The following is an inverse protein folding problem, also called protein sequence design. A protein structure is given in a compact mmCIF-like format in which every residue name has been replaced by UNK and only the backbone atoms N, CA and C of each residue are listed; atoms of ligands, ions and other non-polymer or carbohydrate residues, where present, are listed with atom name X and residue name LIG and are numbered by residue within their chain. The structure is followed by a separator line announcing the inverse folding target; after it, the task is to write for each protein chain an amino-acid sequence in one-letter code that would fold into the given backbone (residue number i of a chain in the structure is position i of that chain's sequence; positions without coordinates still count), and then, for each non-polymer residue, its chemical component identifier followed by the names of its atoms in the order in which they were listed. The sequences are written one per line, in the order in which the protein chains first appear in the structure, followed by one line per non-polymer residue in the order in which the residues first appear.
data_IF_356140328758
#
_entry.id   IF_356140328758
#
_cell.length_a   1.000
_cell.length_b   1.000
_cell.length_c   1.000
_cell.angle_alpha   90.00
_cell.angle_beta   90.00
_cell.angle_gamma   90.00
#
_symmetry.space_group_name_H-M   'P 1'
#
loop_
_entity.id
_entity.type
_entity.pdbx_description
1 polymer ?
#
# COMPACT_ATOMS: atom_id res chain seq x y z
N UNK A 1 14.38 -18.31 -35.36
CA UNK A 1 14.40 -18.66 -37.18
C UNK A 1 15.77 -18.24 -37.52
N UNK A 2 15.96 -16.50 -36.97
CA UNK A 2 17.16 -16.05 -37.80
C UNK A 2 18.53 -16.71 -37.26
N UNK A 3 18.64 -17.70 -36.17
CA UNK A 3 19.87 -18.23 -35.87
C UNK A 3 20.15 -19.46 -36.11
N UNK A 4 18.88 -19.87 -36.41
CA UNK A 4 19.08 -21.62 -37.42
C UNK A 4 18.93 -21.12 -38.59
N UNK A 5 19.05 -20.03 -39.61
CA UNK A 5 19.22 -19.50 -40.67
C UNK A 5 20.97 -19.25 -40.87
N UNK A 6 20.94 -19.09 -39.60
CA UNK A 6 23.08 -18.77 -39.34
C UNK A 6 23.93 -19.67 -38.96
N UNK A 7 22.94 -20.91 -38.52
CA UNK A 7 23.74 -22.44 -38.56
C UNK A 7 24.24 -23.34 -39.88
N UNK A 8 23.02 -23.28 -40.48
CA UNK A 8 22.86 -23.52 -41.75
C UNK A 8 23.72 -22.88 -42.93
N UNK A 9 23.90 -21.51 -42.89
CA UNK A 9 24.53 -21.00 -44.00
C UNK A 9 26.35 -21.15 -43.79
N UNK A 10 26.29 -21.48 -42.06
CA UNK A 10 28.05 -21.66 -42.00
C UNK A 10 28.98 -23.13 -42.81
N UNK A 11 27.89 -24.06 -43.05
CA UNK A 11 28.58 -24.80 -43.49
C UNK A 11 28.41 -25.10 -45.18
N UNK A 12 27.90 -23.88 -45.85
CA UNK A 12 28.38 -23.85 -47.03
C UNK A 12 29.67 -22.48 -48.11
N UNK A 13 30.18 -22.30 -47.09
CA UNK A 13 31.51 -21.78 -47.47
C UNK A 13 32.73 -22.83 -47.61
N UNK A 14 32.59 -23.66 -47.98
CA UNK A 14 33.61 -24.60 -48.30
C UNK A 14 33.89 -25.45 -49.66
N UNK A 15 33.08 -24.50 -50.75
CA UNK A 15 34.08 -24.95 -52.19
C UNK A 15 33.71 -23.51 -53.22
N UNK A 16 34.99 -22.81 -52.42
CA UNK A 16 35.62 -22.14 -53.88
C UNK A 16 37.36 -22.04 -53.13
N UNK A 17 37.90 -23.31 -54.45
CA UNK A 17 39.48 -23.35 -54.42
C UNK A 17 40.19 -21.89 -55.62
N UNK A 18 40.92 -21.11 -54.94
CA UNK A 18 41.98 -20.61 -55.64
C UNK A 18 42.85 -19.66 -55.07
N UNK A 19 44.13 -19.29 -54.81
CA UNK A 19 45.02 -18.75 -54.71
C UNK A 19 44.97 -17.71 -53.43
N UNK A 20 45.20 -18.40 -52.14
CA UNK A 20 45.89 -17.93 -50.76
C UNK A 20 46.04 -18.85 -49.92
N UNK A 21 47.52 -18.96 -49.40
CA UNK A 21 47.62 -20.17 -48.04
C UNK A 21 47.09 -19.68 -46.77
N UNK A 22 45.34 -19.73 -47.60
CA UNK A 22 44.76 -19.64 -45.58
C UNK A 22 44.33 -21.09 -45.48
N UNK A 23 44.62 -21.02 -44.24
CA UNK A 23 44.62 -22.60 -43.79
C UNK A 23 43.30 -22.77 -43.02
N UNK A 24 42.59 -23.83 -44.58
CA UNK A 24 41.14 -24.60 -44.12
C UNK A 24 41.00 -25.11 -42.63
N UNK A 25 42.09 -25.69 -42.22
CA UNK A 25 42.32 -26.64 -41.40
C UNK A 25 41.75 -25.64 -39.80
N UNK A 26 42.09 -24.36 -39.63
CA UNK A 26 42.33 -22.77 -38.68
C UNK A 26 41.14 -22.59 -38.95
N UNK A 27 40.36 -22.34 -40.12
CA UNK A 27 39.01 -22.00 -40.20
C UNK A 27 37.73 -22.79 -39.69
N UNK A 28 38.09 -24.30 -39.82
CA UNK A 28 37.61 -25.40 -39.43
C UNK A 28 37.43 -25.29 -37.94
N UNK A 29 38.88 -25.46 -37.19
CA UNK A 29 38.99 -25.31 -35.80
C UNK A 29 38.32 -24.34 -35.16
N UNK A 30 38.40 -23.15 -35.48
CA UNK A 30 37.69 -21.60 -35.46
C UNK A 30 36.23 -21.57 -35.11
N UNK A 31 35.69 -22.79 -36.28
CA UNK A 31 33.78 -22.76 -36.35
C UNK A 31 33.54 -23.66 -35.42
N UNK A 32 34.46 -24.72 -35.19
CA UNK A 32 34.00 -25.72 -34.04
C UNK A 32 34.24 -25.05 -32.86
N UNK A 33 35.28 -24.13 -32.46
CA UNK A 33 35.42 -23.31 -31.47
C UNK A 33 34.15 -22.38 -31.04
N UNK A 34 33.73 -21.83 -32.37
CA UNK A 34 32.37 -20.82 -32.06
C UNK A 34 30.91 -21.62 -31.51
N UNK A 35 31.00 -22.55 -32.26
CA UNK A 35 29.72 -23.47 -32.29
C UNK A 35 29.83 -24.16 -30.89
N UNK A 36 30.79 -24.59 -30.09
CA UNK A 36 31.03 -25.09 -28.66
C UNK A 36 30.77 -23.66 -28.09
N UNK A 37 30.90 -22.64 -27.94
CA UNK A 37 30.87 -21.23 -27.14
C UNK A 37 29.72 -21.25 -27.17
N UNK A 38 29.09 -21.16 -28.12
CA UNK A 38 27.30 -20.77 -28.92
C UNK A 38 26.61 -21.75 -28.13
N UNK A 39 27.04 -23.21 -28.39
CA UNK A 39 26.14 -24.13 -26.86
C UNK A 39 26.48 -24.08 -26.02
N UNK A 40 27.69 -23.56 -25.31
CA UNK A 40 27.85 -23.15 -23.56
C UNK A 40 26.94 -22.12 -23.65
N UNK A 41 26.98 -20.99 -24.02
CA UNK A 41 25.93 -19.87 -24.58
C UNK A 41 24.88 -20.05 -23.74
N UNK A 42 24.14 -21.00 -24.86
CA UNK A 42 22.78 -21.18 -24.91
C UNK A 42 22.40 -22.26 -23.70
N UNK A 43 22.98 -22.93 -23.34
CA UNK A 43 23.02 -23.78 -22.11
C UNK A 43 23.63 -23.22 -20.62
N UNK A 44 23.95 -22.48 -20.90
CA UNK A 44 24.19 -21.64 -19.89
C UNK A 44 22.85 -20.57 -19.43
N UNK A 45 22.34 -20.16 -20.53
CA UNK A 45 21.31 -19.08 -20.72
C UNK A 45 20.00 -19.91 -20.47
N UNK A 46 19.52 -21.19 -20.33
CA UNK A 46 18.82 -22.28 -20.77
C UNK A 46 18.54 -22.33 -19.25
N UNK A 47 19.86 -22.86 -18.58
CA UNK A 47 20.36 -23.33 -17.07
C UNK A 47 20.05 -21.58 -16.38
N UNK A 48 20.10 -20.90 -17.14
CA UNK A 48 19.63 -19.14 -16.14
C UNK A 48 18.19 -19.22 -15.91
N UNK A 49 17.88 -19.47 -17.32
CA UNK A 49 16.42 -19.29 -17.27
C UNK A 49 15.23 -20.43 -16.32
N UNK A 50 16.05 -21.62 -16.24
CA UNK A 50 15.32 -22.76 -15.20
C UNK A 50 15.48 -22.25 -13.86
N UNK A 51 16.45 -21.64 -13.78
CA UNK A 51 16.45 -21.46 -12.22
C UNK A 51 15.67 -20.26 -11.80
N UNK A 52 15.64 -19.43 -12.58
CA UNK A 52 14.80 -18.42 -12.49
C UNK A 52 13.60 -18.78 -12.32
N UNK A 53 13.25 -19.44 -13.06
CA UNK A 53 11.61 -20.01 -13.26
C UNK A 53 11.21 -20.61 -11.72
N UNK A 54 12.42 -21.68 -11.43
CA UNK A 54 12.40 -22.13 -10.00
C UNK A 54 12.14 -21.71 -8.79
N UNK A 55 12.99 -20.64 -8.89
CA UNK A 55 13.51 -19.33 -7.91
C UNK A 55 11.70 -18.66 -7.53
N UNK A 56 10.90 -18.37 -8.81
CA UNK A 56 9.86 -17.49 -9.09
C UNK A 56 8.70 -18.53 -8.69
N UNK A 57 8.69 -19.79 -8.70
CA UNK A 57 7.43 -21.15 -8.30
C UNK A 57 8.31 -21.43 -6.26
N UNK A 58 9.40 -20.91 -6.42
CA UNK A 58 9.55 -21.25 -4.68
C UNK A 58 9.00 -20.05 -4.22
N UNK A 59 9.60 -19.08 -4.39
CA UNK A 59 8.58 -17.16 -3.53
C UNK A 59 7.64 -17.10 -3.96
N UNK A 60 6.86 -17.82 -4.94
CA UNK A 60 5.23 -17.73 -4.96
C UNK A 60 4.61 -18.39 -4.12
N UNK A 61 5.17 -19.82 -3.64
CA UNK A 61 5.04 -21.13 -2.54
C UNK A 61 5.16 -20.46 -1.25
N UNK A 62 6.11 -20.02 -0.92
CA UNK A 62 6.68 -19.46 -0.16
C UNK A 62 5.79 -18.23 0.70
N UNK A 63 5.50 -16.82 -0.14
CA UNK A 63 4.34 -16.33 -0.05
C UNK A 63 3.13 -16.74 -0.14
N UNK A 64 2.58 -17.90 -0.50
CA UNK A 64 0.88 -18.39 -0.69
C UNK A 64 1.32 -19.40 0.96
N UNK A 65 2.11 -19.72 1.76
CA UNK A 65 2.26 -20.67 2.42
C UNK A 65 2.23 -20.00 3.55
N UNK A 66 3.45 -18.75 3.72
CA UNK A 66 3.37 -17.71 4.77
C UNK A 66 2.19 -17.27 5.46
N UNK A 67 1.59 -16.50 4.04
CA UNK A 67 0.19 -16.11 4.14
C UNK A 67 -0.83 -16.93 5.18
N UNK A 68 -1.10 -18.17 4.29
CA UNK A 68 -1.99 -19.41 5.34
C UNK A 68 -1.45 -19.55 6.60
N UNK A 69 -0.41 -19.19 7.01
CA UNK A 69 0.28 -19.73 8.27
C UNK A 69 -0.12 -18.50 9.12
N UNK A 70 -0.23 -17.04 8.91
CA UNK A 70 -0.58 -16.01 9.69
C UNK A 70 -2.21 -15.75 8.95
N UNK A 71 -2.58 -15.83 8.26
CA UNK A 71 -4.04 -16.18 8.65
C UNK A 71 -4.69 -17.48 9.46
N UNK A 72 -4.04 -18.43 9.47
CA UNK A 72 -4.36 -19.30 10.50
C UNK A 72 -4.25 -19.07 12.16
N UNK A 73 -3.09 -18.27 12.27
CA UNK A 73 -2.79 -18.08 14.01
C UNK A 73 -3.63 -16.21 14.09
N UNK A 74 -4.44 -15.67 12.96
CA UNK A 74 -4.89 -14.17 12.93
C UNK A 74 -6.32 -14.48 13.09
N UNK A 75 -6.98 -13.45 13.90
CA UNK A 75 -8.86 -13.09 13.43
C UNK A 75 -8.40 -11.65 13.58
N UNK A 76 -9.45 -11.24 13.00
CA UNK A 76 -9.63 -9.77 12.90
C UNK A 76 -10.06 -9.22 14.35
N UNK A 77 -9.26 -8.58 14.70
CA UNK A 77 -9.47 -7.63 16.07
C UNK A 77 -10.57 -6.71 16.26
N UNK A 78 -11.53 -6.78 16.34
CA UNK A 78 -12.69 -5.86 16.62
C UNK A 78 -12.93 -4.89 18.20
N UNK A 79 -12.41 -3.83 17.76
CA UNK A 79 -12.31 -3.22 19.54
C UNK A 79 -13.63 -2.89 19.90
N UNK A 80 -14.27 -2.46 20.97
CA UNK A 80 -15.47 -1.97 21.33
C UNK A 80 -15.96 -0.95 20.64
N UNK A 81 -17.18 -0.69 21.05
CA UNK A 81 -17.41 0.54 20.51
C UNK A 81 -17.21 1.65 21.32
N UNK A 82 -17.26 2.77 20.82
CA UNK A 82 -16.74 3.92 21.66
C UNK A 82 -17.01 5.37 21.02
N UNK A 83 -16.69 6.47 21.61
CA UNK A 83 -17.38 8.25 21.62
C UNK A 83 -16.27 8.92 21.36
N UNK A 84 -16.19 9.40 20.41
CA UNK A 84 -15.14 10.68 19.96
C UNK A 84 -15.63 11.59 19.03
N UNK A 85 -14.68 12.89 18.88
CA UNK A 85 -14.40 13.81 18.44
C UNK A 85 -13.51 13.34 17.22
N UNK A 86 -13.84 13.80 15.64
CA UNK A 86 -13.00 13.94 14.96
C UNK A 86 -12.76 14.62 14.09
N UNK A 87 -11.35 14.83 13.61
CA UNK A 87 -10.95 16.28 12.57
C UNK A 87 -10.84 15.93 11.36
N UNK A 88 -10.69 16.31 10.12
CA UNK A 88 -10.09 15.77 8.68
C UNK A 88 -9.25 16.68 8.40
N UNK A 89 -7.87 16.33 7.83
CA UNK A 89 -6.64 16.96 6.84
C UNK A 89 -6.82 16.52 5.72
N UNK A 90 -6.61 17.49 4.60
CA UNK A 90 -6.78 16.81 3.40
C UNK A 90 -5.21 16.89 2.70
N UNK A 91 -4.78 17.53 3.43
CA UNK A 91 -3.11 18.00 2.95
C UNK A 91 -1.98 18.03 3.48
N UNK A 92 -0.89 17.87 3.48
CA UNK A 92 0.41 18.18 4.47
C UNK A 92 0.57 19.58 4.88
N UNK A 93 -0.12 20.52 4.28
CA UNK A 93 -0.01 21.88 4.63
C UNK A 93 -1.15 22.48 5.98
N UNK A 94 -1.86 21.57 5.98
CA UNK A 94 -3.04 21.91 7.15
C UNK A 94 -2.62 20.55 8.30
N UNK A 95 -2.20 19.46 7.76
CA UNK A 95 -1.99 18.29 9.10
C UNK A 95 -1.01 18.78 10.30
N UNK A 96 0.40 19.07 8.59
CA UNK A 96 1.46 18.94 9.65
C UNK A 96 1.68 19.71 10.48
N UNK A 97 1.37 21.08 10.38
CA UNK A 97 1.34 22.00 11.67
C UNK A 97 0.47 21.60 12.78
N UNK A 98 -0.91 21.40 12.81
CA UNK A 98 -1.52 20.36 13.91
C UNK A 98 -0.28 19.19 14.53
N UNK A 99 -0.58 18.62 13.89
CA UNK A 99 0.33 17.05 14.46
C UNK A 99 1.53 17.43 14.98
N UNK A 100 2.48 18.63 14.28
CA UNK A 100 4.04 18.73 14.91
C UNK A 100 3.29 19.38 16.19
N UNK A 101 2.44 20.73 16.62
CA UNK A 101 2.18 21.41 17.12
C UNK A 101 1.52 20.11 18.60
N UNK A 102 0.69 18.99 18.67
CA UNK A 102 0.20 18.26 19.08
C UNK A 102 1.58 17.79 19.93
N UNK A 103 2.57 17.36 18.99
CA UNK A 103 3.55 16.78 19.63
C UNK A 103 4.26 17.68 20.63
N UNK A 104 4.49 18.72 20.03
CA UNK A 104 5.24 20.19 21.12
C UNK A 104 4.67 19.97 22.16
N UNK A 105 3.31 19.71 22.27
CA UNK A 105 2.52 20.30 23.69
C UNK A 105 2.93 18.71 24.33
N UNK A 106 2.84 17.59 24.01
CA UNK A 106 3.02 16.59 24.58
C UNK A 106 4.18 16.92 26.03
N UNK A 107 3.51 16.17 27.00
CA UNK A 107 4.30 15.89 28.26
C UNK A 107 4.41 14.59 29.14
N UNK A 108 4.07 13.60 28.65
CA UNK A 108 4.09 12.06 29.18
C UNK A 108 4.64 11.44 27.97
N UNK A 109 4.24 10.71 27.03
CA UNK A 109 4.63 9.95 25.84
C UNK A 109 3.81 10.49 24.30
N UNK A 110 4.39 10.15 23.50
CA UNK A 110 4.48 10.03 22.10
C UNK A 110 4.85 8.49 21.34
N UNK A 111 3.65 8.17 20.87
CA UNK A 111 4.10 6.65 20.23
C UNK A 111 3.40 6.76 18.85
N UNK A 112 4.13 6.27 17.83
CA UNK A 112 4.14 6.90 16.49
C UNK A 112 4.44 5.26 15.30
N UNK A 113 3.44 4.56 14.78
CA UNK A 113 4.07 3.93 13.88
C UNK A 113 3.74 4.40 12.34
N UNK A 114 4.47 4.52 11.37
CA UNK A 114 4.22 5.03 10.21
C UNK A 114 4.77 3.87 8.99
N UNK A 115 3.65 3.45 8.11
CA UNK A 115 3.98 2.58 6.92
C UNK A 115 5.89 3.03 6.48
N UNK A 116 6.09 3.90 5.96
CA UNK A 116 7.27 4.43 5.06
C UNK A 116 7.77 5.89 5.32
N UNK A 117 8.71 6.25 5.51
CA UNK A 117 9.49 7.37 5.88
C UNK A 117 10.87 8.06 3.98
N UNK A 118 10.73 8.84 3.61
CA UNK A 118 11.19 9.29 2.51
C UNK A 118 12.31 10.12 3.03
N UNK A 119 13.17 10.30 2.20
CA UNK A 119 14.64 11.18 2.27
C UNK A 119 13.77 13.00 2.39
N UNK A 120 14.57 13.70 2.99
CA UNK A 120 14.60 15.39 2.44
C UNK A 120 13.92 15.68 4.08
N UNK A 121 13.74 17.35 4.01
CA UNK A 121 13.19 18.46 4.71
C UNK A 121 12.74 18.26 6.23
N UNK A 122 11.28 17.41 5.18
CA UNK A 122 10.19 17.18 5.98
C UNK A 122 10.30 16.26 7.41
N UNK A 123 11.19 15.32 6.72
CA UNK A 123 11.59 14.16 7.58
C UNK A 123 12.76 14.60 8.37
N UNK A 124 13.68 15.42 7.89
CA UNK A 124 14.59 15.60 8.86
C UNK A 124 13.79 16.55 10.31
N UNK A 125 13.10 17.74 9.59
CA UNK A 125 12.73 18.13 11.07
C UNK A 125 11.42 17.75 11.68
N UNK A 126 10.71 16.41 11.14
CA UNK A 126 10.16 15.72 11.99
C UNK A 126 11.04 15.26 13.09
N UNK A 127 12.14 14.38 12.38
CA UNK A 127 12.95 13.49 13.53
C UNK A 127 13.51 14.54 14.11
N UNK A 128 13.80 15.40 14.17
CA UNK A 128 14.04 17.03 15.08
C UNK A 128 13.13 17.11 16.52
N UNK A 129 12.20 17.30 15.70
CA UNK A 129 11.01 17.38 16.72
C UNK A 129 10.85 15.62 17.90
N UNK A 130 11.22 15.31 17.47
CA UNK A 130 11.30 13.66 18.31
C UNK A 130 12.32 13.40 19.36
N UNK A 131 13.24 14.36 18.29
CA UNK A 131 14.84 14.44 19.95
C UNK A 131 14.38 15.51 20.75
N UNK A 132 13.95 16.53 20.23
CA UNK A 132 13.49 17.22 20.92
C UNK A 132 12.61 16.96 22.13
N UNK A 133 11.52 15.90 21.98
CA UNK A 133 10.72 15.80 22.72
C UNK A 133 10.93 14.60 23.92
N UNK A 134 11.90 13.93 23.53
CA UNK A 134 13.04 12.41 23.46
C UNK A 134 13.74 13.43 24.98
N UNK A 135 14.61 14.58 24.29
CA UNK A 135 15.42 15.24 25.37
C UNK A 135 15.03 15.96 26.49
N UNK A 136 13.37 16.19 26.22
CA UNK A 136 12.63 17.08 27.41
C UNK A 136 12.37 16.05 28.18
N UNK A 137 12.32 14.64 28.42
CA UNK A 137 11.93 13.73 28.97
C UNK A 137 10.94 13.30 28.95
N UNK A 138 10.13 13.23 27.71
CA UNK A 138 8.94 12.35 26.86
C UNK A 138 9.25 11.58 25.98
N UNK A 139 8.89 10.44 26.82
CA UNK A 139 8.76 9.07 26.32
C UNK A 139 8.34 8.78 24.89
N UNK A 140 9.36 8.61 24.15
CA UNK A 140 9.22 8.78 22.47
C UNK A 140 9.52 7.05 22.02
N UNK A 141 8.37 6.93 21.38
CA UNK A 141 8.66 5.58 20.67
C UNK A 141 8.09 5.32 19.32
N UNK A 142 8.91 5.42 18.87
CA UNK A 142 8.42 4.93 16.83
C UNK A 142 9.03 4.06 16.41
N UNK A 143 7.86 3.43 15.80
CA UNK A 143 8.40 1.86 14.90
C UNK A 143 7.79 2.51 13.34
N UNK A 144 8.64 2.56 12.63
CA UNK A 144 8.44 2.21 11.10
C UNK A 144 8.49 0.28 10.68
N UNK A 145 7.90 0.72 9.27
CA UNK A 145 7.83 -0.65 8.59
C UNK A 145 9.29 -0.67 7.47
N UNK A 146 10.06 -2.29 8.00
CA UNK A 146 11.42 -2.36 7.65
C UNK A 146 11.77 -1.80 6.07
N UNK A 147 10.72 -2.53 5.26
CA UNK A 147 10.64 -2.11 3.73
C UNK A 147 10.31 -0.72 3.60
N UNK A 148 9.83 -0.32 3.87
CA UNK A 148 8.80 1.08 3.81
C UNK A 148 10.40 2.05 4.38
N UNK A 149 11.26 1.58 5.11
CA UNK A 149 12.27 2.47 5.66
C UNK A 149 13.36 2.68 4.88
N UNK A 150 13.61 1.47 3.87
CA UNK A 150 14.74 1.62 3.29
C UNK A 150 15.32 2.78 1.96
N UNK A 151 14.46 3.96 2.47
CA UNK A 151 14.63 5.21 1.72
C UNK A 151 15.19 6.07 2.63
N UNK A 152 15.14 5.74 3.92
CA UNK A 152 15.34 7.06 4.53
C UNK A 152 16.84 6.42 5.00
N UNK A 153 17.68 7.60 5.52
CA UNK A 153 19.11 7.92 5.94
C UNK A 153 19.45 7.04 6.87
N UNK A 154 20.56 6.55 6.57
CA UNK A 154 21.03 5.19 7.70
C UNK A 154 21.31 5.26 9.26
N UNK A 155 21.52 6.89 9.39
CA UNK A 155 22.11 7.41 10.30
C UNK A 155 20.74 7.97 11.24
N UNK A 156 19.58 8.52 10.76
CA UNK A 156 18.63 9.00 11.41
C UNK A 156 18.40 7.81 12.49
N UNK A 157 18.00 6.85 12.50
CA UNK A 157 17.88 6.09 13.68
C UNK A 157 18.75 5.73 14.66
N UNK A 158 20.12 5.91 14.35
CA UNK A 158 21.11 5.60 15.29
C UNK A 158 20.98 7.12 16.23
N UNK A 159 20.31 8.13 15.30
CA UNK A 159 20.60 9.88 16.37
C UNK A 159 19.48 9.68 17.03
N UNK A 160 18.20 9.48 16.45
CA UNK A 160 17.04 8.95 17.78
C UNK A 160 17.27 8.17 18.58
N UNK A 161 17.98 7.36 18.66
CA UNK A 161 18.44 5.91 19.80
C UNK A 161 19.69 6.85 20.77
N UNK A 162 20.37 7.36 20.03
CA UNK A 162 21.00 8.78 20.85
C UNK A 162 20.21 9.29 21.57
N UNK A 163 19.21 9.84 21.32
CA UNK A 163 18.53 11.04 21.90
C UNK A 163 17.92 10.11 22.72
N UNK A 164 17.28 9.35 22.95
CA UNK A 164 16.57 8.76 23.74
C UNK A 164 15.56 8.16 23.04
N UNK A 165 15.07 7.99 22.28
CA UNK A 165 13.70 7.37 21.20
C UNK A 165 13.98 6.24 21.08
N UNK A 166 13.01 5.32 21.59
CA UNK A 166 12.55 4.05 21.65
C UNK A 166 12.20 3.62 19.94
N UNK A 167 13.51 2.97 18.62
CA UNK A 167 12.84 2.68 17.56
C UNK A 167 12.73 0.85 17.56
N UNK A 168 11.96 0.25 16.48
CA UNK A 168 11.91 -0.69 16.24
C UNK A 168 11.41 -0.67 14.52
N UNK A 169 11.61 -1.83 14.08
CA UNK A 169 10.89 -1.97 12.55
C UNK A 169 9.99 -3.29 12.70
N UNK A 170 9.08 -3.21 12.19
CA UNK A 170 7.99 -3.91 11.46
C UNK A 170 8.42 -5.39 10.92
N UNK A 171 8.24 -6.26 10.46
CA UNK A 171 8.40 -7.61 9.95
C UNK A 171 9.81 -7.86 8.91
N UNK A 172 10.20 -8.09 10.62
CA UNK A 172 12.16 -8.57 10.44
C UNK A 172 11.96 -9.89 9.07
N UNK A 173 13.11 -10.09 8.44
CA UNK A 173 12.58 -11.51 7.56
C UNK A 173 13.27 -12.68 8.20
N UNK A 174 12.15 -13.68 7.89
CA UNK A 174 12.44 -14.51 9.23
C UNK A 174 12.01 -16.04 8.06
N UNK A 175 12.67 -17.21 8.31
CA UNK A 175 12.36 -18.38 8.20
C UNK A 175 11.14 -19.22 8.40
N UNK A 176 10.56 -19.96 8.15
CA UNK A 176 10.90 -20.27 6.94
C UNK A 176 9.98 -19.51 5.61
N UNK A 177 9.38 -19.00 5.81
CA UNK A 177 8.80 -17.55 5.24
C UNK A 177 9.26 -16.77 4.79
N UNK A 178 10.62 -16.33 4.34
CA UNK A 178 11.14 -14.96 4.48
C UNK A 178 11.01 -14.28 2.89
N UNK A 179 9.98 -15.06 1.88
CA UNK A 179 9.55 -13.63 0.76
C UNK A 179 8.07 -13.36 1.39
N UNK A 180 7.70 -14.25 2.06
CA UNK A 180 6.62 -13.84 2.57
C UNK A 180 6.25 -12.58 3.78
N UNK A 181 7.58 -12.43 4.53
CA UNK A 181 7.52 -11.72 5.84
C UNK A 181 8.23 -10.55 4.92
N UNK A 182 9.08 -11.04 3.97
CA UNK A 182 9.37 -9.18 3.10
C UNK A 182 8.41 -8.78 2.82
N UNK A 183 7.34 -9.22 2.31
CA UNK A 183 6.30 -8.54 1.58
C UNK A 183 5.29 -8.53 2.50
N UNK A 184 5.25 -8.91 3.89
CA UNK A 184 3.72 -8.58 4.76
C UNK A 184 4.14 -7.46 5.16
N UNK A 185 3.25 -6.48 5.55
CA UNK A 185 3.79 -4.94 5.75
C UNK A 185 2.72 -4.57 6.69
N UNK A 186 3.40 -4.03 7.91
CA UNK A 186 2.50 -2.84 8.77
C UNK A 186 1.44 -1.87 7.81
N UNK A 187 0.89 -1.72 7.28
CA UNK A 187 0.61 -0.78 6.46
C UNK A 187 -0.88 0.39 7.21
N UNK A 188 -0.67 0.10 8.74
CA UNK A 188 -0.87 0.68 10.01
C UNK A 188 -0.20 2.20 9.91
N UNK A 189 -1.30 3.44 10.66
CA UNK A 189 -0.42 4.74 10.66
C UNK A 189 -1.38 4.68 11.97
N UNK A 190 -0.48 5.05 13.04
CA UNK A 190 -1.33 5.13 14.81
C UNK A 190 0.19 6.28 14.93
N UNK A 191 -0.77 7.48 15.41
CA UNK A 191 0.43 8.60 15.87
C UNK A 191 -0.53 8.72 17.51
N UNK A 192 -0.06 8.13 18.32
CA UNK A 192 -0.93 8.71 19.86
C UNK A 192 0.49 9.62 21.00
N UNK A 193 -0.48 10.41 21.33
CA UNK A 193 0.06 11.96 22.49
C UNK A 193 -0.81 11.81 23.53
N UNK A 194 0.11 11.32 24.59
CA UNK A 194 -0.13 11.64 26.43
C UNK A 194 -1.78 10.59 26.26
N UNK A 195 -1.86 9.87 25.03
CA UNK A 195 -3.27 8.78 25.19
C UNK A 195 -4.36 9.62 25.02
N UNK A 196 -4.38 10.53 24.68
CA UNK A 196 -5.30 12.16 24.53
C UNK A 196 -5.52 12.27 23.30
N UNK A 197 -5.08 11.79 22.29
CA UNK A 197 -4.94 12.45 20.60
C UNK A 197 -4.52 11.27 19.55
N UNK A 198 -5.46 10.82 19.11
CA UNK A 198 -5.02 9.76 18.13
C UNK A 198 -4.73 10.16 16.76
N UNK A 199 -3.80 9.76 15.84
CA UNK A 199 -3.83 9.84 14.64
C UNK A 199 -4.21 9.26 13.47
N UNK A 200 -5.09 8.69 12.72
CA UNK A 200 -4.82 7.71 11.61
C UNK A 200 -5.13 8.29 9.78
N UNK A 201 -4.88 7.53 9.07
CA UNK A 201 -5.08 7.72 7.68
C UNK A 201 -4.05 7.26 6.66
N UNK A 202 -4.02 8.17 5.67
CA UNK A 202 -2.92 8.03 4.87
C UNK A 202 -1.65 8.62 4.48
N UNK A 203 -1.55 9.80 5.33
CA UNK A 203 -0.21 10.65 5.21
C UNK A 203 0.44 10.04 5.74
N UNK A 204 1.86 10.11 5.58
CA UNK A 204 3.29 9.92 5.79
C UNK A 204 4.20 10.80 6.25
N UNK A 205 5.38 10.89 6.84
CA UNK A 205 6.49 11.79 6.90
C UNK A 205 7.61 11.86 5.53
N UNK A 206 7.10 12.56 4.01
CA UNK A 206 8.41 12.37 3.61
C UNK A 206 8.11 13.87 2.51
N UNK A 207 9.25 14.17 1.90
CA UNK A 207 9.15 15.27 1.20
C UNK A 207 8.40 15.28 0.44
N UNK A 208 8.38 14.20 -0.05
CA UNK A 208 6.87 14.35 -1.20
C UNK A 208 5.25 14.95 -0.70
N UNK A 209 5.00 14.81 0.21
CA UNK A 209 3.87 15.15 0.75
C UNK A 209 3.97 16.62 1.37
N UNK A 210 5.20 17.49 0.62
CA UNK A 210 4.84 18.61 1.21
C UNK A 210 4.36 19.43 0.09
N UNK A 211 4.49 18.54 -1.01
CA UNK A 211 3.69 19.75 -2.26
C UNK A 211 2.03 19.80 -1.60
N UNK A 212 1.92 20.76 -2.71
CA UNK A 212 0.28 21.00 -2.86
C UNK A 212 -0.40 20.03 -3.45
N UNK A 213 -0.09 19.16 -4.41
CA UNK A 213 -0.55 18.42 -5.44
C UNK A 213 -1.11 16.80 -4.54
N UNK A 214 -0.71 16.33 -3.25
CA UNK A 214 -1.10 15.15 -2.78
C UNK A 214 -2.20 15.62 -1.51
N UNK A 215 -3.20 15.03 -2.07
CA UNK A 215 -4.30 15.00 -1.61
C UNK A 215 -5.14 13.33 -0.91
N UNK A 216 -5.22 13.19 0.57
CA UNK A 216 -4.94 12.16 1.08
C UNK A 216 -6.05 12.67 2.36
N UNK A 217 -6.35 11.32 3.30
CA UNK A 217 -7.27 11.59 4.19
C UNK A 217 -6.91 11.56 5.53
N UNK A 218 -6.56 12.27 6.03
CA UNK A 218 -5.48 11.85 7.66
C UNK A 218 -6.41 12.42 8.51
N UNK A 219 -6.73 11.76 9.49
CA UNK A 219 -8.23 11.55 10.77
C UNK A 219 -6.97 11.85 11.81
N UNK A 220 -7.58 13.41 12.83
CA UNK A 220 -7.32 13.45 14.06
C UNK A 220 -8.48 12.98 14.75
N UNK A 221 -8.00 12.04 16.30
CA UNK A 221 -9.27 11.66 16.87
C UNK A 221 -9.07 12.31 18.73
N UNK A 222 -10.30 12.59 18.87
CA UNK A 222 -10.29 12.65 20.59
C UNK A 222 -11.21 12.02 21.00
N UNK A 223 -10.65 11.45 22.26
CA UNK A 223 -12.17 11.06 23.55
C UNK A 223 -11.79 9.10 23.27
N UNK A 224 -12.76 8.62 23.74
CA UNK A 224 -12.22 6.71 24.21
C UNK A 224 -11.38 6.47 22.82
N UNK A 225 -12.07 6.84 21.68
CA UNK A 225 -11.18 5.61 20.83
C UNK A 225 -9.61 5.78 20.63
N UNK A 226 -8.69 6.77 21.21
CA UNK A 226 -7.84 7.37 21.46
C UNK A 226 -6.65 5.94 21.81
N UNK A 227 -7.69 5.35 23.23
CA UNK A 227 -6.82 4.06 24.11
C UNK A 227 -7.03 2.67 23.26
N UNK A 228 -7.76 2.83 22.03
CA UNK A 228 -7.84 1.43 20.83
C UNK A 228 -6.54 1.89 19.98
N UNK A 229 -6.06 3.05 20.21
CA UNK A 229 -4.79 3.25 18.93
C UNK A 229 -4.14 3.02 19.78
N UNK A 230 -3.80 3.30 21.38
CA UNK A 230 -2.34 2.75 22.07
C UNK A 230 -2.38 1.48 21.99
N UNK A 231 -3.45 1.06 22.59
CA UNK A 231 -3.51 -0.59 22.83
C UNK A 231 -2.69 -1.38 21.29
N UNK A 232 -2.77 -1.20 20.15
CA UNK A 232 -2.55 -1.48 19.06
C UNK A 232 -1.11 -1.13 18.70
N UNK A 233 -1.20 -0.09 18.64
CA UNK A 233 0.69 0.35 19.35
C UNK A 233 1.65 -1.00 19.85
N UNK A 234 0.98 -0.79 21.10
CA UNK A 234 1.84 -1.50 21.78
C UNK A 234 1.73 -3.08 21.34
N UNK A 235 0.40 -3.65 20.88
CA UNK A 235 0.38 -5.07 20.69
C UNK A 235 1.26 -5.47 19.61
N UNK A 236 1.12 -4.16 18.29
CA UNK A 236 2.29 -4.08 17.36
C UNK A 236 3.61 -3.97 17.56
N UNK A 237 4.04 -2.96 18.55
CA UNK A 237 5.56 -3.43 19.32
C UNK A 237 5.81 -4.58 20.04
N UNK A 238 5.06 -5.07 21.02
CA UNK A 238 5.11 -6.37 21.40
C UNK A 238 5.39 -7.28 20.41
N UNK A 239 4.39 -7.36 19.34
CA UNK A 239 5.23 -8.27 17.67
C UNK A 239 6.33 -8.37 17.45
N UNK A 240 7.35 -7.01 17.76
CA UNK A 240 8.40 -6.55 17.10
C UNK A 240 9.58 -6.67 18.23
N UNK A 241 9.18 -6.26 19.59
CA UNK A 241 10.33 -6.69 20.34
C UNK A 241 9.93 -7.57 21.66
N UNK A 242 8.88 -8.74 21.57
CA UNK A 242 8.91 -9.14 22.69
C UNK A 242 8.80 -8.60 23.95
N UNK A 243 8.76 -6.96 24.19
CA UNK A 243 7.91 -6.19 25.40
C UNK A 243 6.99 -5.50 24.87
N UNK A 244 6.27 -4.90 25.46
CA UNK A 244 5.35 -3.78 25.30
C UNK A 244 5.78 -2.48 25.90
N UNK A 245 5.61 -1.12 25.18
CA UNK A 245 5.55 0.25 25.96
C UNK A 245 4.51 -0.07 27.24
N UNK A 246 4.41 0.96 28.14
CA UNK A 246 3.35 1.14 28.47
C UNK A 246 1.65 1.88 27.91
N UNK A 247 1.34 0.90 28.85
CA UNK A 247 -0.32 1.10 28.74
C UNK A 247 -0.63 2.40 29.70
N UNK A 248 -1.08 3.43 29.31
CA UNK A 248 -1.48 4.80 30.44
C UNK A 248 -2.90 5.07 30.39
N UNK A 249 -3.29 4.70 31.77
CA UNK A 249 -5.03 4.94 32.33
C UNK A 249 -4.79 6.58 32.03
N UNK A 250 -6.03 7.20 30.93
CA UNK A 250 -5.79 8.44 30.78
C UNK A 250 -7.39 8.59 31.08
N UNK A 251 -8.09 9.36 31.29
CA UNK A 251 -9.52 9.66 31.30
C UNK A 251 -10.08 10.53 30.37
N UNK A 252 -10.55 9.30 29.73
CA UNK A 252 -11.00 10.47 28.30
C UNK A 252 -12.22 11.16 27.91
N UNK A 253 -12.97 11.92 27.82
CA UNK A 253 -14.47 12.59 27.31
C UNK A 253 -14.97 11.75 26.15
N UNK A 254 -15.83 11.33 26.44
CA UNK A 254 -16.66 11.20 25.44
C UNK A 254 -17.05 12.39 23.90
N UNK A 255 -16.77 11.82 22.81
CA UNK A 255 -17.21 12.58 21.73
C UNK A 255 -18.22 12.45 21.17
N UNK A 256 -18.65 12.96 20.36
CA UNK A 256 -20.13 13.31 19.91
C UNK A 256 -20.02 11.87 18.83
N UNK A 257 -19.28 11.21 18.46
CA UNK A 257 -19.06 10.14 17.27
C UNK A 257 -18.92 8.95 17.46
N UNK A 258 -20.35 8.02 17.22
CA UNK A 258 -20.06 6.26 17.79
C UNK A 258 -19.28 6.04 16.19
N UNK A 259 -18.28 5.18 17.16
CA UNK A 259 -17.33 4.49 15.65
C UNK A 259 -16.87 2.87 16.78
N UNK A 260 -16.31 2.45 16.06
CA UNK A 260 -15.36 1.20 16.37
C UNK A 260 -14.00 1.06 15.19
N UNK A 261 -12.96 0.33 16.01
CA UNK A 261 -11.90 0.10 15.30
C UNK A 261 -12.18 -1.32 15.02
N UNK A 262 -11.59 -1.58 13.44
CA UNK A 262 -11.43 -3.10 13.68
C UNK A 262 -10.01 -3.08 12.37
N UNK A 263 -8.82 -4.15 13.10
CA UNK A 263 -7.83 -4.10 12.82
C UNK A 263 -7.68 -5.61 11.62
N UNK A 264 -7.05 -5.83 10.85
CA UNK A 264 -6.20 -7.19 10.21
C UNK A 264 -4.91 -7.18 9.89
N UNK A 265 -5.16 -8.42 9.80
CA UNK A 265 -3.57 -9.14 9.71
C UNK A 265 -3.52 -9.68 8.56
N UNK A 266 -2.58 -9.11 7.95
CA UNK A 266 -2.72 -10.13 6.32
C UNK A 266 -4.28 -9.72 5.69
N UNK A 267 -4.90 -9.01 5.95
CA UNK A 267 -6.11 -8.62 5.14
C UNK A 267 -6.65 -9.46 4.96
N UNK A 268 -6.97 -10.42 6.40
CA UNK A 268 -7.58 -11.15 6.58
C UNK A 268 -9.06 -11.04 7.52
N UNK A 269 -10.26 -11.14 6.79
CA UNK A 269 -11.66 -10.51 7.24
C UNK A 269 -11.88 -9.22 6.94
N UNK A 270 -10.97 -8.77 5.72
CA UNK A 270 -11.04 -7.09 5.39
C UNK A 270 -12.27 -7.34 4.21
N UNK A 271 -12.52 -8.06 3.52
CA UNK A 271 -13.18 -8.09 2.45
C UNK A 271 -14.80 -8.66 2.81
N UNK A 272 -14.43 -9.31 3.70
CA UNK A 272 -15.64 -9.76 3.85
C UNK A 272 -16.78 -8.29 5.29
N UNK A 273 -16.14 -7.56 5.65
CA UNK A 273 -16.75 -6.33 6.29
C UNK A 273 -16.85 -5.22 5.22
N UNK A 274 -16.20 -5.17 3.97
CA UNK A 274 -16.44 -4.41 2.84
C UNK A 274 -18.39 -5.18 2.34
N UNK A 275 -17.86 -6.10 2.14
CA UNK A 275 -19.23 -6.84 1.31
C UNK A 275 -20.12 -6.34 2.54
N UNK A 276 -20.19 -6.74 3.51
CA UNK A 276 -21.21 -6.65 4.26
C UNK A 276 -22.25 -5.54 4.31
N UNK A 277 -21.13 -3.95 4.24
CA UNK A 277 -21.38 -2.84 4.25
C UNK A 277 -22.16 -2.27 2.59
N UNK A 278 -21.50 -3.12 1.80
CA UNK A 278 -22.24 -2.77 0.45
C UNK A 278 -23.40 -3.47 0.03
N UNK A 279 -23.63 -4.82 0.70
CA UNK A 279 -25.06 -5.49 0.56
C UNK A 279 -25.96 -4.64 1.95
N UNK A 280 -26.01 -4.01 2.31
CA UNK A 280 -26.60 -2.76 3.07
C UNK A 280 -27.26 -2.09 2.64
N UNK A 281 -26.13 -1.37 1.47
CA UNK A 281 -26.76 -0.37 1.14
C UNK A 281 -27.83 -0.17 0.33
N UNK A 282 -28.55 1.00 0.06
CA UNK A 282 -29.77 1.39 0.03
C UNK A 282 -29.97 2.36 -1.27
N UNK A 283 -28.90 3.18 -1.27
CA UNK A 283 -28.67 4.17 -2.02
C UNK A 283 -27.63 4.38 -2.96
N UNK A 284 -26.66 4.63 -2.51
CA UNK A 284 -25.11 5.01 -3.09
C UNK A 284 -24.05 4.32 -2.00
N UNK A 285 -22.92 3.86 -2.78
CA UNK A 285 -21.73 3.74 -2.30
C UNK A 285 -20.87 4.44 -2.89
N UNK A 286 -19.98 5.19 -2.53
CA UNK A 286 -18.73 6.24 -3.07
C UNK A 286 -17.96 5.51 -2.22
N UNK A 287 -16.43 4.67 -3.23
CA UNK A 287 -15.38 4.57 -3.11
C UNK A 287 -14.01 5.26 -3.78
N UNK A 288 -13.57 5.92 -2.59
CA UNK A 288 -12.38 7.01 -2.79
C UNK A 288 -10.76 6.27 -2.36
N UNK A 289 -9.93 5.77 -3.30
CA UNK A 289 -8.90 4.89 -3.50
C UNK A 289 -7.44 5.59 -3.97
N UNK A 290 -6.79 5.36 -3.60
CA UNK A 290 -5.64 5.41 -4.67
C UNK A 290 -5.55 4.34 -5.52
N UNK A 291 -6.01 3.16 -5.51
CA UNK A 291 -5.65 2.23 -6.57
C UNK A 291 -7.12 1.49 -6.50
N UNK A 292 -7.92 0.70 -7.28
CA UNK A 292 -8.84 0.51 -7.85
C UNK A 292 -8.00 -1.03 -8.01
N UNK A 293 -8.02 -1.88 -7.51
CA UNK A 293 -7.18 -3.43 -8.29
C UNK A 293 -7.48 -4.18 -6.73
N UNK A 294 -9.05 -4.89 -6.74
CA UNK A 294 -9.29 -5.09 -5.41
C UNK A 294 -8.85 -6.73 -5.76
N UNK A 295 -8.73 -7.20 -7.24
CA UNK A 295 -8.02 -8.58 -7.01
C UNK A 295 -9.00 -9.62 -6.72
N UNK A 296 -9.80 -9.53 -6.42
CA UNK A 296 -11.39 -10.48 -5.19
C UNK A 296 -12.86 -10.36 -6.03
N UNK A 297 -12.86 -11.80 -6.51
CA UNK A 297 -14.37 -11.55 -7.30
C UNK A 297 -15.64 -11.12 -6.15
N UNK A 298 -15.55 -11.38 -4.63
CA UNK A 298 -16.26 -11.00 -4.29
C UNK A 298 -16.96 -10.29 -3.78
N UNK A 299 -15.58 -9.55 -3.87
CA UNK A 299 -15.85 -7.63 -4.13
C UNK A 299 -16.41 -7.12 -4.54
N UNK A 300 -16.21 -7.43 -6.17
CA UNK A 300 -16.49 -7.05 -7.26
C UNK A 300 -18.01 -7.74 -7.83
N UNK A 301 -18.47 -8.85 -6.91
CA UNK A 301 -19.37 -9.69 -7.18
C UNK A 301 -20.64 -8.58 -6.07
N UNK A 302 -20.01 -8.20 -4.92
CA UNK A 302 -20.93 -7.25 -3.95
C UNK A 302 -21.25 -6.03 -4.50
N UNK A 303 -20.35 -5.22 -5.46
CA UNK A 303 -20.38 -4.02 -5.94
C UNK A 303 -21.93 -4.32 -7.20
N UNK A 304 -21.46 -5.29 -8.11
CA UNK A 304 -22.40 -6.10 -8.92
C UNK A 304 -24.08 -6.00 -8.37
N UNK A 305 -24.09 -6.54 -7.08
CA UNK A 305 -25.25 -6.93 -6.64
C UNK A 305 -25.92 -5.82 -6.34
N UNK A 306 -24.91 -4.94 -5.56
CA UNK A 306 -25.42 -3.48 -4.99
C UNK A 306 -26.24 -2.74 -6.20
N UNK A 307 -25.22 -2.68 -7.44
CA UNK A 307 -26.27 -1.91 -9.02
C UNK A 307 -27.17 -3.11 -9.35
N UNK A 308 -27.10 -4.46 -9.18
CA UNK A 308 -28.80 -4.53 -9.52
C UNK A 308 -29.69 -4.58 -8.56
N UNK A 309 -29.82 -3.92 -7.70
CA UNK A 309 -30.25 -3.15 -6.56
C UNK A 309 -30.73 -1.87 -6.76
N UNK A 310 -30.63 -1.11 -7.89
CA UNK A 310 -30.09 0.16 -8.17
C UNK A 310 -29.51 1.46 -7.12
N UNK A 311 -28.63 0.78 -6.32
CA UNK A 311 -27.73 1.38 -5.34
C UNK A 311 -26.86 1.95 -6.65
N UNK A 312 -26.57 3.51 -6.21
CA UNK A 312 -25.37 3.85 -7.37
C UNK A 312 -24.12 4.09 -6.73
N UNK A 313 -23.59 3.45 -7.62
CA UNK A 313 -21.48 2.94 -7.15
C UNK A 313 -20.51 3.78 -7.70
N UNK A 314 -20.19 4.65 -6.79
CA UNK A 314 -19.01 5.57 -7.54
C UNK A 314 -17.76 5.14 -7.15
N UNK A 315 -17.15 5.24 -7.89
CA UNK A 315 -15.68 4.66 -7.68
C UNK A 315 -14.50 6.30 -8.54
N UNK A 316 -13.59 6.62 -7.17
CA UNK A 316 -12.75 8.02 -7.92
C UNK A 316 -11.55 7.38 -7.38
N UNK A 317 -11.00 7.74 -8.47
CA UNK A 317 -9.37 7.12 -8.60
C UNK A 317 -8.77 7.83 -8.93
N UNK A 318 -7.48 7.94 -8.77
CA UNK A 318 -6.37 9.05 -8.99
C UNK A 318 -6.06 8.74 -10.61
N UNK A 319 -5.81 9.94 -11.30
CA UNK A 319 -5.44 9.98 -13.19
C UNK A 319 -3.89 9.85 -13.08
N UNK A 320 -2.96 9.87 -12.06
CA UNK A 320 -1.92 9.68 -12.03
C UNK A 320 -1.45 8.86 -10.36
N UNK A 321 -1.03 7.50 -9.94
CA UNK A 321 -0.97 7.05 -9.44
C UNK A 321 1.16 7.19 -8.88
N UNK A 322 1.05 7.20 -7.47
CA UNK A 322 2.56 7.35 -7.00
C UNK A 322 3.54 6.44 -7.55
N UNK A 323 2.61 5.28 -7.81
CA UNK A 323 3.98 3.76 -7.98
C UNK A 323 4.00 3.40 -9.46
N UNK A 324 4.87 2.71 -9.48
CA UNK A 324 5.04 1.54 -11.27
C UNK A 324 3.72 1.30 -11.62
N UNK A 325 3.53 1.68 -12.81
CA UNK A 325 2.30 0.60 -13.63
C UNK A 325 0.90 0.52 -12.63
N UNK A 326 0.63 0.86 -11.55
CA UNK A 326 -0.13 0.91 -10.90
C UNK A 326 -2.08 1.29 -11.17
N UNK A 327 -1.83 2.71 -11.85
CA UNK A 327 -2.68 3.04 -12.72
C UNK A 327 -3.26 1.72 -13.92
N UNK A 328 -2.18 1.53 -14.49
CA UNK A 328 -2.61 0.38 -15.69
C UNK A 328 -3.33 -0.94 -15.22
N UNK A 329 -2.34 -1.11 -14.12
CA UNK A 329 -2.89 -2.25 -13.23
C UNK A 329 -4.68 -2.35 -12.71
N UNK A 330 -5.07 -1.11 -12.51
CA UNK A 330 -6.42 -0.84 -12.45
C UNK A 330 -7.41 -0.94 -13.83
N UNK A 331 -6.81 -0.92 -14.51
CA UNK A 331 -7.68 -0.51 -15.57
C UNK A 331 -8.49 -2.17 -16.19
N UNK A 332 -7.85 -3.31 -15.98
CA UNK A 332 -9.84 -4.38 -15.85
C UNK A 332 -10.87 -4.04 -15.48
N UNK A 333 -9.95 -3.71 -13.68
CA UNK A 333 -10.86 -4.12 -12.68
C UNK A 333 -11.75 -1.95 -13.21
N UNK A 334 -11.28 -1.35 -13.25
CA UNK A 334 -12.50 -0.24 -13.72
C UNK A 334 -12.87 -0.37 -15.06
N UNK A 335 -12.85 -1.08 -16.26
CA UNK A 335 -13.59 -1.31 -17.19
C UNK A 335 -14.80 -2.58 -16.89
N UNK A 336 -14.65 -3.01 -16.42
CA UNK A 336 -15.39 -4.19 -15.45
C UNK A 336 -16.42 -3.53 -14.49
N UNK A 337 -16.31 -2.33 -13.81
CA UNK A 337 -17.09 -1.22 -13.44
C UNK A 337 -17.80 -0.98 -13.95
N UNK A 338 -17.85 -0.13 -15.00
CA UNK A 338 -17.88 0.65 -15.89
C UNK A 338 -19.05 -0.29 -17.01
N UNK A 339 -18.54 -1.31 -17.18
CA UNK A 339 -19.38 -2.44 -17.74
C UNK A 339 -20.22 -3.05 -17.04
N UNK A 340 -20.22 -2.73 -15.65
CA UNK A 340 -21.44 -3.21 -15.03
C UNK A 340 -22.32 -2.01 -14.39
N UNK A 341 -22.44 -0.64 -14.77
CA UNK A 341 -23.12 0.25 -14.92
C UNK A 341 -22.83 1.33 -13.63
N UNK A 342 -21.44 0.80 -12.91
CA UNK A 342 -20.74 1.48 -11.60
C UNK A 342 -20.54 3.00 -12.73
N UNK A 343 -20.51 3.82 -12.21
CA UNK A 343 -19.75 5.50 -12.21
C UNK A 343 -18.34 5.51 -11.87
N UNK A 344 -17.21 6.02 -12.74
CA UNK A 344 -16.22 5.83 -12.58
C UNK A 344 -15.38 7.38 -12.36
N UNK A 345 -15.16 8.23 -11.74
CA UNK A 345 -14.42 9.54 -11.75
C UNK A 345 -12.89 9.60 -11.43
N UNK A 346 -12.17 9.78 -12.48
CA UNK A 346 -10.31 10.15 -12.41
C UNK A 346 -10.14 11.51 -11.33
N UNK A 347 -9.40 11.44 -10.63
CA UNK A 347 -9.21 12.62 -9.96
C UNK A 347 -7.61 13.51 -10.70
N UNK A 348 -8.28 14.98 -10.95
CA UNK A 348 -7.25 15.36 -12.01
C UNK A 348 -6.36 16.38 -11.13
N UNK A 349 -6.33 16.97 -10.23
CA UNK A 349 -5.82 17.95 -9.32
C UNK A 349 -4.08 17.74 -8.62
N UNK A 350 -4.15 16.36 -9.10
CA UNK A 350 -3.00 15.62 -8.26
C UNK A 350 -2.53 14.23 -8.16
N UNK A 351 -2.13 14.29 -6.93
CA UNK A 351 -1.73 12.40 -6.39
C UNK A 351 -2.88 12.58 -5.26
N UNK A 352 -4.27 11.66 -5.90
CA UNK A 352 -5.27 11.14 -5.16
C UNK A 352 -4.75 10.07 -4.32
N UNK A 353 -5.14 10.15 -3.00
CA UNK A 353 -4.77 8.98 -2.32
C UNK A 353 -5.78 8.38 -1.11
N UNK A 354 -7.29 9.28 -1.19
CA UNK A 354 -8.00 8.99 0.06
C UNK A 354 -8.00 7.41 0.14
N UNK A 355 -8.97 6.82 1.45
CA UNK A 355 -8.81 5.03 1.84
C UNK A 355 -10.22 5.81 2.44
N UNK A 356 -11.38 5.83 1.39
CA UNK A 356 -12.86 6.24 2.28
C UNK A 356 -13.80 5.54 1.37
N UNK A 357 -14.44 4.51 2.19
CA UNK A 357 -16.16 4.60 1.75
C UNK A 357 -17.14 4.64 2.62
N UNK A 358 -18.07 5.66 1.52
CA UNK A 358 -19.15 6.07 2.51
C UNK A 358 -20.28 5.58 1.94
N UNK A 359 -21.70 4.99 2.50
CA UNK A 359 -22.49 4.23 2.08
C UNK A 359 -23.62 4.76 2.51
N UNK A 360 -24.74 4.97 1.95
CA UNK A 360 -25.88 6.09 1.99
C UNK A 360 -25.47 6.98 2.86
N UNK A 361 -24.61 7.66 2.85
CA UNK A 361 -23.61 8.92 3.89
C UNK A 361 -24.34 8.63 5.05
N UNK A 362 -24.35 7.41 5.59
CA UNK A 362 -24.32 6.97 7.19
C UNK A 362 -23.51 6.15 7.25
N UNK A 363 -22.95 5.40 6.54
CA UNK A 363 -21.74 4.44 6.74
C UNK A 363 -20.34 4.86 6.25
N UNK A 364 -19.44 5.08 7.48
CA UNK A 364 -18.37 6.05 7.10
C UNK A 364 -17.02 4.69 7.21
N UNK A 365 -16.01 3.96 6.65
CA UNK A 365 -15.20 3.35 6.76
C UNK A 365 -13.92 4.44 6.35
N UNK A 366 -13.14 4.13 6.76
CA UNK A 366 -12.10 4.67 6.48
C UNK A 366 -10.56 4.66 7.54
N UNK A 367 -9.33 4.72 7.32
CA UNK A 367 -8.14 4.38 7.95
C UNK A 367 -7.27 4.07 7.13
N UNK A 368 -6.45 2.74 6.94
CA UNK A 368 -5.15 2.49 6.16
C UNK A 368 -5.48 1.66 5.22
N UNK A 369 -6.27 1.03 4.83
CA UNK A 369 -7.03 0.08 3.79
C UNK A 369 -7.07 1.08 2.42
N UNK A 370 -5.98 0.49 1.26
CA UNK A 370 -6.15 0.80 -0.39
C UNK A 370 -7.28 -0.25 -0.84
N UNK A 371 -7.95 -0.33 -1.84
CA UNK A 371 -8.95 -1.15 -2.76
C UNK A 371 -8.17 -2.23 -3.81
N UNK A 372 -6.66 -2.22 -3.14
CA UNK A 372 -5.88 -3.32 -3.42
C UNK A 372 -5.80 -4.54 -3.24
N UNK A 373 -4.77 -5.77 -4.14
CA UNK A 373 -4.49 -6.94 -3.68
C UNK A 373 -3.41 -6.77 -2.28
N UNK A 374 -2.95 -6.12 -1.85
CA UNK A 374 -2.24 -5.99 -1.13
C UNK A 374 -2.60 -5.68 0.09
N UNK A 375 -3.71 -4.61 0.13
CA UNK A 375 -4.66 -4.52 1.30
C UNK A 375 -5.38 -5.35 1.68
N UNK A 376 -5.79 -6.66 0.46
CA UNK A 376 -6.50 -7.47 1.11
C UNK A 376 -5.74 -8.87 1.29
N UNK A 377 -4.47 -8.96 1.89
CA UNK A 377 -4.03 -10.40 1.24
C UNK A 377 -2.62 -10.44 2.12
N UNK A 378 -2.08 -9.39 2.14
CA UNK A 378 -0.77 -9.04 2.92
C UNK A 378 0.16 -8.51 3.80
N UNK A 379 -1.20 -7.04 3.25
CA UNK A 379 -0.55 -5.62 4.79
C UNK A 379 -1.23 -5.93 5.73
N UNK A 380 -0.83 -6.00 6.97
CA UNK A 380 -2.02 -5.96 8.42
C UNK A 380 -2.09 -4.05 7.81
N UNK A 381 -3.39 -3.89 8.55
CA UNK A 381 -4.38 -2.97 8.10
C UNK A 381 -5.42 -2.08 9.37
N UNK A 382 -6.15 -1.39 9.28
CA UNK A 382 -7.21 -0.97 9.92
C UNK A 382 -8.01 -0.10 9.50
N UNK A 383 -9.07 -0.18 9.98
CA UNK A 383 -10.78 0.70 9.79
C UNK A 383 -10.97 0.77 10.88
N UNK A 384 -11.77 2.58 10.99
CA UNK A 384 -12.87 3.30 11.28
C UNK A 384 -14.20 2.87 11.09
N UNK A 385 -14.49 2.10 11.60
CA UNK A 385 -16.17 2.24 11.23
C UNK A 385 -17.08 2.95 12.07
N UNK A 386 -17.90 3.99 11.33
CA UNK A 386 -19.05 4.81 11.86
C UNK A 386 -19.92 5.09 11.61
N UNK A 387 -21.23 5.16 12.20
CA UNK A 387 -22.26 5.48 12.03
C UNK A 387 -23.22 6.73 12.05
N UNK A 388 -23.97 7.60 11.05
CA UNK A 388 -24.68 8.61 10.88
C UNK A 388 -24.09 9.59 11.93
N UNK A 389 -23.15 10.28 11.56
CA UNK A 389 -21.86 11.09 12.63
C UNK A 389 -21.95 12.73 11.91
N UNK A 390 -21.68 13.75 12.65
CA UNK A 390 -21.19 15.15 11.93
C UNK A 390 -19.86 14.67 11.10
N UNK A 391 -18.86 13.98 11.43
CA UNK A 391 -17.62 13.40 10.94
C UNK A 391 -17.81 13.18 9.39
N UNK A 392 -19.46 11.86 9.13
CA UNK A 392 -19.35 11.45 8.19
C UNK A 392 -20.19 12.99 7.40
N UNK A 393 -20.48 13.65 7.61
CA UNK A 393 -21.55 14.69 6.51
C UNK A 393 -19.70 15.99 6.37
N UNK A 394 -18.94 15.80 7.06
CA UNK A 394 -17.71 16.34 6.90
C UNK A 394 -17.08 16.10 5.71
N UNK A 395 -16.84 14.47 5.57
CA UNK A 395 -16.22 13.80 4.99
C UNK A 395 -17.15 13.56 3.11
N UNK A 396 -18.33 13.40 3.69
CA UNK A 396 -19.01 13.81 2.73
C UNK A 396 -18.95 14.90 1.79
N UNK A 397 -18.89 16.11 2.44
CA UNK A 397 -18.92 17.37 1.76
C UNK A 397 -16.97 17.32 1.07
N UNK A 398 -16.54 17.15 1.47
CA UNK A 398 -15.29 16.62 1.19
C UNK A 398 -15.14 16.22 -0.24
N UNK A 399 -15.46 14.74 -0.04
CA UNK A 399 -16.04 13.78 -1.28
C UNK A 399 -16.51 14.72 -2.84
N UNK A 400 -17.79 15.77 -2.26
CA UNK A 400 -18.37 16.24 -3.98
C UNK A 400 -17.29 17.14 -3.89
N UNK A 401 -16.52 18.09 -3.49
CA UNK A 401 -15.60 18.72 -3.81
C UNK A 401 -14.50 18.24 -4.39
N UNK A 402 -13.74 16.41 -4.15
CA UNK A 402 -13.30 15.57 -4.85
C UNK A 402 -13.66 15.48 -5.77
N UNK A 403 -14.64 15.11 -6.17
CA UNK A 403 -15.93 14.54 -6.97
C UNK A 403 -15.67 15.98 -8.03
N UNK A 404 -16.15 16.71 -7.66
CA UNK A 404 -16.24 18.03 -8.86
C UNK A 404 -15.18 18.77 -9.49
N UNK A 405 -13.36 18.23 -8.86
CA UNK A 405 -11.85 18.54 -9.12
C UNK A 405 -11.72 16.81 -9.90
N UNK A 406 -12.70 16.25 -10.04
CA UNK A 406 -12.60 14.91 -11.19
C UNK A 406 -13.23 14.30 -12.33
N UNK A 407 -12.94 13.74 -13.19
CA UNK A 407 -13.49 13.60 -14.39
C UNK A 407 -14.36 12.56 -14.56
N UNK A 408 -15.67 12.37 -14.91
CA UNK A 408 -16.15 11.00 -15.24
C UNK A 408 -15.37 10.22 -16.91
N UNK A 409 -15.26 9.46 -16.15
CA UNK A 409 -14.94 8.23 -17.20
C UNK A 409 -15.81 7.44 -17.87
N UNK A 410 -15.60 7.11 -19.09
CA UNK A 410 -16.52 6.29 -20.03
C UNK A 410 -16.11 5.06 -20.74
N UNK A 411 -16.37 3.61 -21.05
CA UNK A 411 -16.15 2.90 -21.81
C UNK A 411 -15.32 3.12 -22.79
N UNK A 412 -15.24 4.60 -23.49
CA UNK A 412 -14.63 4.50 -25.09
C UNK A 412 -13.12 5.63 -24.37
N UNK A 413 -12.74 5.64 -23.22
CA UNK A 413 -11.72 5.75 -22.33
C UNK A 413 -10.38 4.69 -22.97
N UNK A 414 -11.10 3.21 -22.91
CA UNK A 414 -10.06 2.23 -23.47
C UNK A 414 -9.74 2.25 -24.50
N UNK A 415 -10.63 2.62 -25.66
CA UNK A 415 -10.58 2.47 -26.61
C UNK A 415 -9.28 3.28 -27.03
N UNK A 416 -9.26 4.74 -26.36
CA UNK A 416 -8.47 5.91 -26.72
C UNK A 416 -6.70 5.50 -25.92
N UNK A 417 -7.04 4.55 -25.11
CA UNK A 417 -5.20 4.23 -24.66
C UNK A 417 -3.51 3.56 -25.48
N UNK A 418 -3.01 4.43 -25.18
CA UNK A 418 -1.49 4.39 -25.81
C UNK A 418 -1.39 2.97 -25.86
N UNK A 419 -0.71 2.97 -26.43
CA UNK A 419 0.08 1.74 -26.84
C UNK A 419 1.20 1.08 -25.37
N UNK A 420 1.68 2.54 -25.00
CA UNK A 420 2.67 1.91 -23.80
C UNK A 420 1.41 1.36 -22.79
N UNK A 421 0.29 2.22 -22.67
CA UNK A 421 -0.60 1.56 -21.59
C UNK A 421 -1.21 0.36 -21.93
N UNK A 422 -1.20 0.02 -23.01
CA UNK A 422 -2.09 -1.31 -23.15
C UNK A 422 -0.60 -2.35 -23.36
N UNK A 423 0.56 -2.00 -23.09
CA UNK A 423 1.44 -2.97 -22.85
C UNK A 423 1.71 -3.19 -21.18
N UNK A 424 2.11 -2.08 -20.89
CA UNK A 424 2.26 -2.10 -19.32
C UNK A 424 0.83 -3.24 -18.66
N UNK A 425 0.13 -2.71 -18.79
CA UNK A 425 -1.37 -3.34 -18.51
C UNK A 425 -1.49 -4.92 -18.47
N UNK A 426 -0.65 -5.32 -19.50
CA UNK A 426 -0.56 -6.72 -19.64
C UNK A 426 1.17 -7.30 -18.76
N UNK A 427 1.23 -6.13 -18.53
CA UNK A 427 2.40 -7.07 -17.75
C UNK A 427 2.11 -6.87 -16.11
N UNK A 428 1.13 -5.69 -16.07
CA UNK A 428 0.55 -5.67 -14.55
C UNK A 428 -0.07 -7.03 -14.10
N UNK A 429 -0.78 -7.33 -15.38
CA UNK A 429 -1.64 -8.57 -14.85
C UNK A 429 -0.90 -9.63 -14.75
N UNK A 430 0.41 -9.84 -14.61
CA UNK A 430 1.17 -10.84 -14.15
C UNK A 430 1.84 -10.24 -12.76
N UNK A 431 2.17 -9.19 -12.35
CA UNK A 431 2.13 -8.75 -11.02
C UNK A 431 1.69 -7.99 -9.91
N UNK A 432 0.47 -7.87 -10.56
CA UNK A 432 -0.56 -7.04 -9.25
C UNK A 432 -1.26 -7.46 -8.54
N UNK A 433 -0.43 -9.08 -7.86
CA UNK A 433 -0.82 -9.53 -7.04
C UNK A 433 0.07 -9.09 -5.62
N UNK A 434 1.09 -8.24 -6.11
CA UNK A 434 2.18 -7.37 -5.61
C UNK A 434 2.20 -6.10 -5.47
N UNK A 435 1.07 -5.59 -6.23
CA UNK A 435 0.80 -4.04 -6.47
C UNK A 435 -0.36 -3.74 -5.78
#
# INVERSE_FOLDING_TARGET
MWLFYLFNNMDSFTHTKQKGRCNLSSIQRTVRMLKKIIIYFINGLLLFSTFIGLLLVWVNYDIKAGREAAEAGSQPHTYPIRNSNFGLYTDWKTFYPQFSKDILEAKEYVYIHYFSIGSGEASEKFFDLLKKKANQGVEVYYSVDRAGSLKGKNDWFDELRKAGVHITYSNDPHFPHIWYSIQHRNHRRIAVIDGKIGYTGGLNVAQKYTKNTWHDYQIRMTGEGVQDFEQQFCEDWKVNTGNSPPIHKVDLEKGETNHYLKVYSSGFGLVEDFIQEFDAAKKQIIIATPYFIPDNRDFMDALKRARKRDVEVIIMWPKHSDGLMLTQAAYPFVREALENGMKVYQYDKGIFHGKVVLVDYERLMTGTVNIDSRSFRLNDEMTLFMKSSPFSQTVQKQLDVDLGDSKEIKLDYFDNLKMKDKILMKIAKCVHYYL
#
